data_IF_528918299696
#
_entry.id   IF_528918299696
#
_cell.length_a   1.000
_cell.length_b   1.000
_cell.length_c   1.000
_cell.angle_alpha   90.00
_cell.angle_beta   90.00
_cell.angle_gamma   90.00
#
_symmetry.space_group_name_H-M   'P 1'
#
loop_
_entity.id
_entity.type
_entity.pdbx_description
1 polymer ?
#
# COMPACT_ATOMS: atom_id res chain seq x y z
N UNK A 1 -5.48 -17.09 11.85
CA UNK A 1 -4.97 -15.76 12.26
C UNK A 1 -4.65 -15.06 11.18
N UNK A 2 -5.40 -13.50 11.19
CA UNK A 2 -5.01 -12.88 9.92
C UNK A 2 -3.20 -12.34 9.97
N UNK A 3 -2.95 -12.00 8.97
CA UNK A 3 -1.53 -11.47 8.44
C UNK A 3 -1.98 -10.06 7.53
N UNK A 4 -1.37 -9.16 8.39
CA UNK A 4 -1.58 -7.49 7.55
C UNK A 4 0.06 -7.11 7.25
N UNK A 5 0.15 -6.73 6.28
CA UNK A 5 1.34 -6.06 5.20
C UNK A 5 1.29 -4.34 5.19
N UNK A 6 2.31 -4.00 6.41
CA UNK A 6 2.18 -2.62 6.61
C UNK A 6 3.08 -1.94 5.26
N UNK A 7 2.50 -1.01 4.04
CA UNK A 7 3.24 -0.54 3.31
C UNK A 7 3.53 1.08 3.94
N UNK A 8 4.72 1.57 3.99
CA UNK A 8 4.99 2.71 4.62
C UNK A 8 5.59 3.95 3.08
N UNK A 9 4.90 5.21 2.90
CA UNK A 9 5.18 6.12 2.35
C UNK A 9 5.50 6.90 3.06
N UNK A 10 6.40 7.85 2.46
CA UNK A 10 6.69 9.39 2.88
C UNK A 10 6.09 10.66 1.94
N UNK A 11 5.27 10.20 1.07
CA UNK A 11 4.85 10.91 0.27
C UNK A 11 3.68 11.69 0.81
N UNK A 12 3.54 13.43 0.29
CA UNK A 12 2.69 14.15 1.56
C UNK A 12 1.49 14.82 0.65
N UNK A 13 1.62 14.69 -0.58
CA UNK A 13 0.35 14.48 -0.94
C UNK A 13 -1.07 13.98 -1.08
N UNK A 14 -2.29 14.18 -1.19
CA UNK A 14 -3.37 13.37 -1.43
C UNK A 14 -3.50 12.22 -1.74
N UNK A 15 -2.55 12.18 -3.34
CA UNK A 15 -2.94 11.31 -4.40
C UNK A 15 -1.37 10.37 -3.29
N UNK A 16 -1.39 10.17 -1.98
CA UNK A 16 -0.66 8.86 -2.25
C UNK A 16 -1.62 7.49 -2.02
N UNK A 17 0.02 6.56 -2.64
CA UNK A 17 -1.07 5.47 -3.39
C UNK A 17 -0.60 4.25 -2.25
N UNK A 18 -0.90 3.22 -2.53
CA UNK A 18 -0.53 1.69 -1.68
C UNK A 18 0.22 0.98 -2.95
N UNK A 19 1.41 0.77 -2.78
CA UNK A 19 2.04 0.19 -3.90
C UNK A 19 2.94 -1.09 -3.38
N UNK A 20 2.58 -2.17 -4.40
CA UNK A 20 3.07 -3.41 -4.26
C UNK A 20 3.80 -4.02 -5.54
N UNK A 21 5.45 -4.03 -5.59
CA UNK A 21 5.81 -4.54 -6.94
C UNK A 21 5.44 -5.51 -7.46
N UNK A 22 5.48 -5.64 -8.91
CA UNK A 22 5.14 -6.65 -9.21
C UNK A 22 6.10 -8.27 -8.93
N UNK A 23 6.67 -8.00 -8.49
CA UNK A 23 7.89 -9.03 -8.18
C UNK A 23 7.59 -9.56 -7.11
N UNK A 24 7.55 -8.32 -5.75
CA UNK A 24 6.86 -9.13 -4.31
C UNK A 24 5.90 -9.67 -4.32
N UNK A 25 4.73 -9.40 -5.20
CA UNK A 25 2.78 -9.44 -5.34
C UNK A 25 3.85 -11.01 -6.25
N UNK A 26 4.23 -11.62 -7.02
CA UNK A 26 4.53 -12.54 -7.36
C UNK A 26 4.72 -13.45 -6.71
N UNK A 27 6.05 -12.94 -5.68
CA UNK A 27 6.97 -13.84 -5.19
C UNK A 27 7.06 -14.28 -3.56
N UNK A 28 5.83 -13.56 -3.06
CA UNK A 28 6.05 -13.70 -1.95
C UNK A 28 4.70 -13.83 -1.53
N UNK A 29 3.87 -14.77 -0.40
CA UNK A 29 3.25 -14.92 0.62
C UNK A 29 2.38 -14.13 0.75
N UNK A 30 1.01 -13.84 0.02
CA UNK A 30 0.07 -12.70 0.40
C UNK A 30 -0.67 -12.76 1.68
N UNK A 31 -0.49 -11.78 2.08
CA UNK A 31 -1.29 -11.20 3.44
C UNK A 31 -2.49 -11.26 3.27
N UNK A 32 -3.46 -11.17 4.95
CA UNK A 32 -4.95 -11.18 4.36
C UNK A 32 -4.97 -9.56 3.87
N UNK A 33 -4.30 -8.80 4.48
CA UNK A 33 -4.89 -7.44 3.82
C UNK A 33 -3.38 -6.67 3.88
N UNK A 34 -3.47 -5.80 3.42
CA UNK A 34 -2.25 -4.21 3.36
C UNK A 34 -3.12 -2.83 3.96
N UNK A 35 -2.27 -2.79 4.50
CA UNK A 35 -2.37 -1.16 5.26
C UNK A 35 -1.40 -0.31 4.96
N UNK A 36 -1.35 0.84 4.32
CA UNK A 36 -1.17 1.77 3.79
C UNK A 36 -0.81 3.24 5.05
N UNK A 37 0.34 2.82 5.69
CA UNK A 37 1.07 4.39 6.34
C UNK A 37 1.66 5.22 5.88
N UNK A 38 1.60 6.67 5.75
CA UNK A 38 2.51 7.58 5.79
C UNK A 38 3.26 7.73 6.91
N UNK A 39 4.58 7.83 6.73
CA UNK A 39 6.03 7.62 7.65
C UNK A 39 6.42 9.46 7.29
N UNK A 40 6.65 10.26 8.48
CA UNK A 40 7.20 11.59 8.56
C UNK A 40 8.56 11.35 8.04
N UNK A 41 9.16 12.33 6.89
CA UNK A 41 10.50 12.33 7.20
C UNK A 41 11.30 12.88 8.53
N UNK A 42 10.85 13.85 8.82
CA UNK A 42 11.13 14.73 10.25
C UNK A 42 11.55 13.64 11.19
N UNK A 43 10.22 13.06 11.13
CA UNK A 43 10.00 12.33 12.52
C UNK A 43 9.72 10.86 12.81
N UNK A 44 10.18 10.18 12.19
CA UNK A 44 10.03 8.90 11.32
C UNK A 44 9.26 7.83 12.76
N UNK A 45 9.55 8.35 13.92
CA UNK A 45 8.46 7.69 14.90
C UNK A 45 6.94 8.27 14.61
N UNK A 46 6.70 8.95 14.12
CA UNK A 46 5.39 9.47 14.13
C UNK A 46 4.81 9.24 12.21
N UNK A 47 3.47 8.50 12.79
CA UNK A 47 2.85 7.11 11.66
C UNK A 47 1.70 7.42 11.85
N UNK A 48 1.29 8.04 10.22
CA UNK A 48 -0.57 8.07 9.91
C UNK A 48 -0.85 7.18 9.28
N UNK A 49 -1.83 6.48 9.95
CA UNK A 49 -3.03 5.30 9.04
C UNK A 49 -3.95 5.90 8.08
N UNK A 50 -3.14 5.72 6.67
CA UNK A 50 -4.28 5.94 5.64
C UNK A 50 -5.01 5.36 5.06
N UNK A 51 -5.50 3.88 5.33
CA UNK A 51 -6.31 3.32 5.16
C UNK A 51 -5.83 1.75 4.99
N UNK A 52 -6.93 0.96 4.57
CA UNK A 52 -6.51 -0.19 4.25
C UNK A 52 -7.34 -1.40 3.24
N UNK A 53 -6.85 -2.22 2.83
CA UNK A 53 -7.78 -3.01 1.83
C UNK A 53 -7.41 -4.36 1.93
N UNK A 54 -8.42 -5.28 1.91
CA UNK A 54 -7.95 -6.80 1.92
C UNK A 54 -7.36 -7.04 0.93
N UNK A 55 -6.43 -8.64 0.52
CA UNK A 55 -5.90 -8.93 -0.36
C UNK A 55 -6.98 -8.92 -1.40
N UNK A 56 -8.26 -9.77 -1.16
CA UNK A 56 -9.10 -10.22 -2.47
C UNK A 56 -9.35 -8.87 -2.89
N UNK A 57 -9.80 -7.81 -2.39
CA UNK A 57 -10.24 -6.90 -2.76
C UNK A 57 -8.90 -6.19 -3.79
N UNK A 58 -7.95 -6.03 -3.15
CA UNK A 58 -6.50 -5.16 -4.18
C UNK A 58 -6.07 -6.02 -5.34
N UNK A 59 -6.52 -7.51 -5.21
CA UNK A 59 -6.11 -8.47 -6.24
C UNK A 59 -7.63 -8.20 -7.57
N UNK A 60 -7.95 -7.95 -7.11
CA UNK A 60 -9.81 -7.00 -8.18
C UNK A 60 -9.71 -5.37 -8.51
N UNK A 61 -9.26 -4.72 -7.54
CA UNK A 61 -8.98 -3.34 -8.21
C UNK A 61 -7.77 -2.77 -8.48
N UNK A 62 -6.42 -3.55 -8.24
CA UNK A 62 -4.94 -3.10 -8.46
C UNK A 62 -5.27 -2.42 -9.99
N UNK A 63 -4.17 -1.72 -10.38
CA UNK A 63 -3.89 -1.09 -11.21
C UNK A 63 -2.39 -1.15 -11.13
N UNK A 64 -1.82 -1.06 -12.64
CA UNK A 64 -0.82 -1.13 -12.60
C UNK A 64 -0.18 -0.35 -13.33
N UNK A 65 1.21 0.10 -12.56
CA UNK A 65 1.63 0.98 -12.93
C UNK A 65 3.30 0.71 -12.71
N UNK A 66 3.95 1.56 -14.05
CA UNK A 66 5.50 1.95 -13.91
C UNK A 66 5.78 3.22 -13.94
N UNK A 67 6.91 3.87 -12.98
CA UNK A 67 6.34 5.40 -12.69
C UNK A 67 7.83 5.91 -13.56
N UNK A 68 8.79 5.17 -14.17
CA UNK A 68 9.60 5.60 -15.47
C UNK A 68 10.01 4.18 -16.14
N UNK A 69 10.63 4.27 -17.74
CA UNK A 69 11.35 3.45 -18.15
C UNK A 69 12.24 2.62 -17.37
N UNK A 70 12.40 1.27 -16.95
CA UNK A 70 13.54 0.44 -16.45
C UNK A 70 13.10 0.44 -15.04
N UNK A 71 12.08 1.17 -14.36
CA UNK A 71 12.16 0.64 -13.03
C UNK A 71 10.91 -0.10 -12.52
N UNK A 72 10.73 -0.75 -11.57
CA UNK A 72 9.69 -2.19 -11.50
C UNK A 72 8.50 -1.47 -11.94
N UNK A 73 7.85 -2.88 -11.93
CA UNK A 73 6.56 -2.40 -12.12
C UNK A 73 5.81 -2.67 -11.07
N UNK A 74 4.36 -2.01 -10.48
CA UNK A 74 4.00 -1.88 -9.44
C UNK A 74 2.61 -2.34 -10.03
N UNK A 75 2.02 -2.70 -8.41
CA UNK A 75 0.62 -2.78 -8.82
C UNK A 75 0.09 -1.63 -7.46
N UNK A 76 -0.58 -0.96 -7.71
CA UNK A 76 -1.17 -0.02 -7.07
C UNK A 76 -2.92 0.41 -6.51
N UNK A 77 -2.79 0.76 -5.32
CA UNK A 77 -4.59 1.67 -5.22
C UNK A 77 -4.12 2.49 -4.43
N UNK A 78 -5.13 3.87 -5.18
CA UNK A 78 -4.87 5.10 -4.50
C UNK A 78 -5.79 5.02 -3.25
N UNK A 79 -4.95 6.19 -2.33
CA UNK A 79 -5.87 6.47 -1.08
C UNK A 79 -7.25 5.92 -0.85
N UNK A 80 -7.74 6.86 -1.92
CA UNK A 80 -9.04 7.46 -1.72
C UNK A 80 -9.91 5.87 -1.88
N UNK A 81 -9.49 4.54 -2.78
CA UNK A 81 -9.78 3.40 -2.92
C UNK A 81 -9.91 2.73 -1.61
N UNK A 82 -9.33 2.88 -0.60
CA UNK A 82 -8.85 2.67 0.64
C UNK A 82 -9.72 2.28 1.72
N UNK A 83 -10.38 1.11 2.76
CA UNK A 83 -10.57 1.47 3.70
C UNK A 83 -10.49 2.19 4.53
N UNK A 84 -11.40 2.96 5.47
CA UNK A 84 -10.71 2.95 6.54
C UNK A 84 -10.05 2.03 7.54
N UNK A 85 -8.86 2.37 8.42
CA UNK A 85 -8.37 1.70 9.37
C UNK A 85 -9.18 1.16 10.73
N UNK A 86 -9.64 -0.02 10.88
CA UNK A 86 -10.34 -0.53 11.72
C UNK A 86 -9.75 -0.01 13.32
N UNK A 87 -10.79 0.78 13.92
CA UNK A 87 -9.84 1.11 15.05
C UNK A 87 -10.16 0.38 16.32
N UNK A 88 -9.57 -0.13 16.66
CA UNK A 88 -10.17 -1.59 18.01
C UNK A 88 -10.38 -0.68 19.27
#
# INVERSE_FOLDING_TARGET
>A
MGSAEVKASTWKGDDIELKVTQREYNNKERPEKYVLVRVSEKTPSMVEMVGEVSAERFEAEKRVKQYRPGYPVNYIMGADDLDEVACA
#
